data_IF_441000200097
#
_entry.id   IF_441000200097
#
_cell.length_a   1.000
_cell.length_b   1.000
_cell.length_c   1.000
_cell.angle_alpha   90.00
_cell.angle_beta   90.00
_cell.angle_gamma   90.00
#
_symmetry.space_group_name_H-M   'P 1'
#
loop_
_entity.id
_entity.type
_entity.pdbx_description
1 polymer ?
#
# COMPACT_ATOMS: atom_id res chain seq x y z
N UNK A 1 13.19 12.03 -26.10
CA UNK A 1 13.97 12.06 -25.69
C UNK A 1 14.36 10.56 -25.66
N UNK A 2 15.54 10.38 -25.73
CA UNK A 2 15.78 8.51 -25.56
C UNK A 2 15.05 8.39 -23.83
N UNK A 3 14.66 6.89 -23.65
CA UNK A 3 14.92 6.40 -22.15
C UNK A 3 15.87 6.42 -21.72
N UNK A 4 16.10 6.96 -20.68
CA UNK A 4 17.33 6.38 -19.74
C UNK A 4 17.39 5.18 -19.24
N UNK A 5 16.11 4.59 -18.41
CA UNK A 5 15.62 2.74 -18.25
C UNK A 5 14.42 2.14 -18.90
N UNK A 6 14.58 1.47 -19.98
CA UNK A 6 13.77 1.01 -20.29
C UNK A 6 13.23 -0.86 -20.24
N UNK A 7 12.17 -1.46 -19.55
CA UNK A 7 11.85 -2.24 -19.18
C UNK A 7 10.74 -2.85 -20.37
N UNK A 8 10.92 -3.80 -21.15
CA UNK A 8 9.76 -4.49 -22.35
C UNK A 8 9.20 -6.29 -21.70
N UNK A 9 8.23 -6.63 -22.36
CA UNK A 9 7.97 -7.73 -22.01
C UNK A 9 8.42 -8.44 -20.22
N UNK A 10 8.14 -8.12 -19.41
CA UNK A 10 8.49 -8.48 -18.34
C UNK A 10 7.38 -9.12 -17.80
N UNK A 11 7.96 -10.93 -17.88
CA UNK A 11 7.22 -11.75 -17.09
C UNK A 11 8.12 -12.39 -16.04
N UNK A 12 7.19 -12.14 -14.95
CA UNK A 12 7.80 -12.90 -13.51
C UNK A 12 6.44 -13.92 -13.08
N UNK A 13 6.73 -15.69 -12.53
CA UNK A 13 5.76 -16.18 -12.04
C UNK A 13 6.44 -16.59 -10.54
N UNK A 14 5.33 -16.37 -9.79
CA UNK A 14 5.63 -17.06 -8.30
C UNK A 14 4.78 -17.93 -7.89
N UNK A 15 5.13 -18.58 -7.37
CA UNK A 15 4.35 -20.21 -6.79
C UNK A 15 3.64 -20.44 -8.11
N UNK A 16 3.60 -20.46 -9.22
CA UNK A 16 3.28 -20.87 -10.38
C UNK A 16 1.65 -20.42 -10.73
N UNK A 17 1.98 -19.20 -10.40
CA UNK A 17 0.84 -18.03 -10.43
C UNK A 17 1.45 -16.71 -11.69
N UNK A 18 1.07 -16.23 -12.21
CA UNK A 18 1.85 -15.10 -12.93
C UNK A 18 1.72 -13.66 -12.15
N UNK A 19 2.85 -13.50 -12.03
CA UNK A 19 2.57 -11.88 -11.46
C UNK A 19 2.76 -10.52 -12.32
N UNK A 20 3.94 -10.68 -12.89
CA UNK A 20 3.81 -9.63 -14.01
C UNK A 20 3.86 -10.23 -16.05
N UNK A 21 3.09 -9.92 -16.58
CA UNK A 21 2.59 -10.46 -17.54
C UNK A 21 3.00 -9.28 -18.92
N UNK A 22 4.37 -9.99 -19.39
CA UNK A 22 4.50 -8.46 -20.09
C UNK A 22 4.30 -7.27 -19.93
N UNK A 23 4.93 -6.83 -18.50
CA UNK A 23 4.67 -5.28 -17.74
C UNK A 23 5.96 -4.97 -18.85
N UNK A 24 6.25 -3.41 -18.53
CA UNK A 24 6.48 -2.70 -19.50
C UNK A 24 6.64 -0.99 -18.69
N UNK A 25 8.13 -0.96 -18.43
CA UNK A 25 8.40 0.32 -17.80
C UNK A 25 9.47 1.42 -18.90
N UNK A 26 9.04 3.00 -19.15
CA UNK A 26 9.70 3.77 -19.79
C UNK A 26 10.44 4.79 -18.90
N UNK A 27 11.39 5.21 -18.74
CA UNK A 27 11.30 6.54 -17.68
C UNK A 27 12.83 7.23 -18.84
N UNK A 28 12.50 8.23 -18.55
CA UNK A 28 13.20 9.27 -20.03
C UNK A 28 13.72 10.40 -19.29
N UNK A 29 14.70 10.92 -18.82
CA UNK A 29 15.43 12.58 -18.30
C UNK A 29 14.64 13.19 -17.68
N UNK A 30 14.76 13.30 -16.00
CA UNK A 30 13.87 14.05 -15.86
C UNK A 30 12.27 13.93 -15.64
N UNK A 31 11.98 12.82 -16.39
CA UNK A 31 10.42 12.21 -15.98
C UNK A 31 10.46 11.72 -14.77
N UNK A 32 9.14 11.99 -14.39
CA UNK A 32 8.54 11.74 -13.20
C UNK A 32 6.93 10.93 -13.00
N UNK A 33 7.35 10.02 -13.01
CA UNK A 33 6.26 8.87 -13.28
C UNK A 33 5.79 8.14 -11.75
N UNK A 34 4.52 8.00 -11.51
CA UNK A 34 4.15 6.84 -10.50
C UNK A 34 3.75 5.72 -10.91
N UNK A 35 4.09 4.85 -9.92
CA UNK A 35 3.35 3.49 -10.60
C UNK A 35 2.63 2.96 -9.21
N UNK A 36 1.41 2.87 -10.30
CA UNK A 36 -0.10 2.48 -9.18
C UNK A 36 -0.35 0.93 -9.55
N UNK A 37 -1.43 0.96 -8.58
CA UNK A 37 -1.88 -0.53 -8.58
C UNK A 37 -2.07 -1.34 -6.94
N UNK A 38 -3.06 -2.30 -7.19
CA UNK A 38 -3.23 -2.96 -5.98
C UNK A 38 -1.76 -3.56 -5.20
N UNK A 39 -2.11 -4.04 -3.83
CA UNK A 39 -0.87 -4.79 -3.48
C UNK A 39 -1.39 -6.08 -3.59
N UNK A 40 0.10 -6.38 -4.09
CA UNK A 40 0.02 -8.06 -4.35
C UNK A 40 0.23 -7.65 -5.83
N UNK A 41 0.02 -7.02 -6.42
CA UNK A 41 -0.26 -6.68 -8.04
C UNK A 41 1.25 -6.62 -8.75
N UNK A 42 2.75 -6.82 -7.98
CA UNK A 42 3.92 -6.73 -8.64
C UNK A 42 4.42 -5.48 -8.73
N UNK A 43 4.01 -4.27 -7.89
CA UNK A 43 4.66 -2.93 -8.28
C UNK A 43 6.02 -2.85 -7.71
N UNK A 44 6.41 -3.81 -6.50
CA UNK A 44 7.36 -3.35 -6.16
C UNK A 44 8.44 -4.42 -6.53
N UNK A 45 8.28 -5.22 -7.00
CA UNK A 45 8.72 -6.57 -8.17
C UNK A 45 9.39 -5.61 -9.12
N UNK A 46 8.46 -5.80 -9.66
CA UNK A 46 8.76 -4.63 -11.13
C UNK A 46 9.61 -3.58 -10.98
N UNK A 47 9.91 -2.57 -9.76
CA UNK A 47 10.62 -1.66 -9.17
C UNK A 47 12.33 -2.47 -9.12
N UNK A 48 12.16 -3.35 -8.44
CA UNK A 48 13.16 -4.37 -8.19
C UNK A 48 13.89 -4.85 -9.56
N UNK A 49 12.69 -5.54 -10.15
CA UNK A 49 13.82 -6.21 -11.93
C UNK A 49 13.71 -4.92 -12.31
N UNK A 50 13.82 -3.48 -12.75
CA UNK A 50 13.99 -2.19 -12.81
C UNK A 50 15.48 -1.81 -12.43
N UNK A 51 15.40 -1.85 -10.98
CA UNK A 51 17.07 -1.63 -10.19
C UNK A 51 17.81 -2.55 -10.67
N UNK A 52 17.76 -3.93 -11.29
CA UNK A 52 18.31 -4.96 -11.45
C UNK A 52 18.68 -6.19 -10.26
N UNK A 53 18.04 -5.90 -9.48
CA UNK A 53 17.90 -6.91 -8.21
C UNK A 53 16.94 -8.08 -8.15
N UNK A 54 16.07 -7.82 -9.11
CA UNK A 54 15.56 -9.43 -9.47
C UNK A 54 15.47 -9.93 -10.90
N UNK A 55 15.93 -10.82 -11.16
CA UNK A 55 15.81 -11.48 -12.24
C UNK A 55 14.91 -12.40 -12.92
N UNK A 56 14.00 -11.38 -13.79
CA UNK A 56 12.32 -11.84 -14.20
C UNK A 56 12.77 -13.26 -15.55
N UNK A 57 11.11 -13.81 -15.21
CA UNK A 57 11.51 -15.14 -16.20
C UNK A 57 11.95 -14.66 -17.60
N UNK A 58 11.43 -13.60 -18.07
CA UNK A 58 11.56 -12.96 -19.48
C UNK A 58 11.66 -11.35 -19.57
N UNK A 59 12.34 -10.29 -19.76
CA UNK A 59 12.29 -9.19 -19.83
C UNK A 59 12.99 -8.96 -21.24
N UNK A 60 13.52 -7.97 -21.46
CA UNK A 60 14.24 -6.84 -22.08
C UNK A 60 14.72 -5.86 -21.09
N UNK A 61 15.93 -5.63 -20.42
CA UNK A 61 16.38 -4.74 -19.72
C UNK A 61 17.35 -3.88 -20.10
N UNK A 62 16.98 -2.69 -20.62
CA UNK A 62 17.67 -1.48 -21.16
C UNK A 62 18.23 0.01 -19.91
N UNK A 63 18.87 -0.07 -19.47
CA UNK A 63 19.85 1.30 -19.30
C UNK A 63 20.64 1.80 -19.64
N UNK A 64 20.73 3.21 -19.78
CA UNK A 64 21.59 3.81 -21.12
C UNK A 64 22.97 3.83 -20.13
N UNK A 65 23.95 3.58 -20.75
CA UNK A 65 25.31 3.20 -20.47
C UNK A 65 25.66 4.58 -19.35
N UNK A 66 26.46 4.13 -18.42
CA UNK A 66 27.10 5.16 -17.66
C UNK A 66 25.89 6.39 -17.08
N UNK A 67 24.60 5.27 -16.87
CA UNK A 67 23.52 6.48 -15.68
C UNK A 67 23.63 5.58 -14.38
N UNK A 68 23.51 6.01 -13.59
CA UNK A 68 23.41 5.71 -12.08
C UNK A 68 21.64 5.21 -12.07
N UNK A 69 21.67 4.52 -11.22
CA UNK A 69 20.38 3.65 -11.08
C UNK A 69 20.51 3.62 -9.26
N UNK A 70 19.56 4.17 -8.39
CA UNK A 70 19.18 4.05 -7.05
C UNK A 70 17.76 3.20 -6.83
N UNK A 71 18.22 2.19 -5.79
CA UNK A 71 16.71 1.72 -5.35
C UNK A 71 16.59 1.71 -3.82
N UNK A 72 15.41 2.25 -3.93
CA UNK A 72 15.00 2.72 -1.97
C UNK A 72 14.81 0.93 -1.10
N UNK A 73 15.79 0.62 -0.56
CA UNK A 73 14.78 -0.62 -0.45
C UNK A 73 14.18 -0.68 0.67
N UNK A 74 12.58 -1.54 0.83
CA UNK A 74 11.96 -1.43 1.88
C UNK A 74 12.54 -1.57 3.22
N UNK A 75 13.49 -3.18 3.43
CA UNK A 75 13.71 -3.48 4.49
C UNK A 75 15.71 -2.92 4.16
N UNK A 76 15.97 -1.85 4.66
CA UNK A 76 17.46 -1.49 4.17
C UNK A 76 18.20 -2.81 4.94
N UNK A 77 19.59 -3.05 4.95
CA UNK A 77 20.40 -3.92 5.40
C UNK A 77 21.70 -3.14 5.74
N UNK A 78 21.55 -3.09 7.17
CA UNK A 78 22.79 -1.99 7.94
C UNK A 78 23.70 -2.79 8.60
N UNK A 79 24.00 -4.36 8.25
CA UNK A 79 24.82 -5.09 8.58
C UNK A 79 26.44 -4.99 8.39
N UNK A 80 27.47 -4.31 9.15
CA UNK A 80 28.81 -3.68 9.03
C UNK A 80 28.94 -2.58 9.03
N UNK A 81 28.29 -1.68 9.32
CA UNK A 81 27.98 -0.33 9.46
C UNK A 81 28.61 -0.24 11.17
N UNK A 82 28.87 0.81 11.33
CA UNK A 82 29.42 1.30 13.06
C UNK A 82 28.17 1.95 13.30
N UNK A 83 28.20 3.09 12.09
CA UNK A 83 27.09 4.52 12.35
C UNK A 83 26.07 4.41 10.85
N UNK A 84 25.39 5.46 10.86
CA UNK A 84 24.03 5.54 10.30
C UNK A 84 24.79 6.35 8.87
N UNK A 85 25.39 7.55 9.77
CA UNK A 85 26.47 8.60 8.48
C UNK A 85 27.43 7.05 7.80
N UNK A 86 27.92 6.56 8.31
CA UNK A 86 29.03 4.93 7.70
C UNK A 86 27.98 4.58 6.81
N UNK A 87 27.10 4.46 7.27
CA UNK A 87 26.04 3.49 6.19
C UNK A 87 25.69 4.64 5.13
N UNK A 88 25.23 5.37 5.16
CA UNK A 88 25.24 6.84 3.67
C UNK A 88 26.61 6.97 3.19
N UNK A 89 27.38 7.18 3.70
CA UNK A 89 28.81 7.40 3.11
C UNK A 89 29.37 6.18 1.91
N UNK A 90 28.87 5.03 2.58
CA UNK A 90 28.53 3.76 2.15
C UNK A 90 27.95 3.35 1.02
N UNK A 91 27.36 4.65 0.72
CA UNK A 91 26.36 4.38 -0.97
C UNK A 91 27.10 5.25 -2.02
N UNK A 92 28.21 6.22 -1.55
CA UNK A 92 28.73 7.31 -2.32
C UNK A 92 29.66 6.69 -2.91
N UNK A 93 29.58 7.04 -4.64
CA UNK A 93 30.53 6.76 -5.86
C UNK A 93 32.33 7.74 -5.79
N UNK A 94 32.79 6.94 -6.47
CA UNK A 94 34.12 7.95 -6.49
C UNK A 94 33.46 9.42 -7.23
N UNK A 95 34.00 10.74 -6.60
CA UNK A 95 33.61 11.89 -6.58
C UNK A 95 32.26 12.47 -6.10
N UNK A 96 31.43 11.39 -5.57
CA UNK A 96 30.47 12.33 -4.75
C UNK A 96 30.67 13.14 -3.96
N UNK A 97 29.78 14.01 -3.33
CA UNK A 97 30.06 14.96 -2.26
C UNK A 97 29.75 14.44 -0.71
N UNK A 98 30.78 13.85 0.31
CA UNK A 98 30.32 13.92 1.57
C UNK A 98 29.94 14.59 1.98
N UNK A 99 30.13 16.12 1.75
CA UNK A 99 28.83 17.19 2.83
C UNK A 99 27.66 17.11 2.43
N UNK A 100 27.06 16.52 1.07
CA UNK A 100 25.49 16.21 0.97
C UNK A 100 24.90 15.03 1.45
N UNK A 101 25.77 14.01 1.83
CA UNK A 101 25.63 13.05 2.85
C UNK A 101 25.35 13.20 4.41
N UNK A 102 26.23 13.77 4.54
CA UNK A 102 25.72 14.56 6.20
C UNK A 102 24.66 15.67 6.11
N UNK A 103 24.70 16.61 4.67
CA UNK A 103 22.92 17.48 5.27
C UNK A 103 21.85 16.54 4.86
N UNK A 104 21.71 15.61 4.08
CA UNK A 104 20.64 14.44 4.05
C UNK A 104 20.93 13.84 5.34
N UNK A 105 21.48 13.81 6.16
CA UNK A 105 21.35 13.11 7.75
C UNK A 105 20.51 14.27 8.78
N UNK A 106 21.14 15.27 8.36
CA UNK A 106 20.55 16.05 9.49
C UNK A 106 19.31 16.83 9.33
N UNK A 107 18.68 17.16 7.82
CA UNK A 107 17.77 17.27 7.44
C UNK A 107 16.47 16.42 7.61
N UNK A 108 17.27 14.91 7.23
CA UNK A 108 15.55 13.89 8.17
C UNK A 108 16.24 13.56 9.61
N UNK A 109 16.77 14.38 10.31
CA UNK A 109 16.35 14.37 11.61
C UNK A 109 17.75 13.16 12.13
N UNK A 110 18.66 12.73 12.14
CA UNK A 110 19.07 12.13 12.15
C UNK A 110 20.56 12.71 12.99
N UNK A 111 21.70 12.13 13.78
CA UNK A 111 22.99 12.42 14.33
C UNK A 111 23.97 12.24 13.59
N UNK A 112 23.69 11.09 12.53
CA UNK A 112 25.27 10.39 11.74
C UNK A 112 25.56 9.58 12.34
N UNK A 113 25.42 9.52 13.79
CA UNK A 113 26.11 8.77 14.93
C UNK A 113 25.18 7.30 15.65
N UNK A 114 24.04 7.06 15.11
CA UNK A 114 23.17 6.38 15.28
C UNK A 114 23.68 4.93 15.45
N UNK A 115 23.48 4.45 16.22
CA UNK A 115 24.05 2.69 15.81
C UNK A 115 22.73 1.68 15.24
N UNK A 116 23.33 1.11 13.80
CA UNK A 116 22.13 1.06 12.99
C UNK A 116 21.48 -0.14 13.74
N UNK A 117 22.08 -1.28 14.64
CA UNK A 117 21.58 -2.34 15.06
C UNK A 117 20.19 -2.03 16.41
N UNK A 118 19.84 -0.46 16.54
CA UNK A 118 18.86 -0.27 17.34
C UNK A 118 18.50 0.98 16.98
N UNK A 119 18.80 1.55 15.49
CA UNK A 119 17.67 2.41 14.94
C UNK A 119 16.10 1.72 14.75
N UNK A 120 15.29 2.76 15.04
CA UNK A 120 14.01 2.36 15.13
C UNK A 120 13.60 2.28 13.36
N UNK A 121 12.55 1.69 12.79
CA UNK A 121 12.48 1.91 11.75
C UNK A 121 11.99 3.22 11.04
N UNK A 122 11.80 4.21 11.27
CA UNK A 122 11.75 5.46 10.97
C UNK A 122 13.34 6.28 10.52
N UNK A 123 13.52 6.10 11.87
CA UNK A 123 15.54 5.99 11.64
C UNK A 123 16.04 5.13 10.08
N UNK A 124 15.86 4.27 10.42
CA UNK A 124 16.23 3.48 9.21
C UNK A 124 15.61 3.80 7.90
N UNK A 125 14.71 4.19 7.97
CA UNK A 125 13.82 4.37 6.64
C UNK A 125 14.74 5.88 5.82
N UNK A 126 14.72 6.63 6.96
CA UNK A 126 15.41 8.05 6.84
C UNK A 126 17.03 7.67 6.52
N UNK A 127 17.87 6.98 7.32
CA UNK A 127 19.16 6.87 6.83
C UNK A 127 19.38 6.21 5.33
N UNK A 128 18.17 5.15 5.23
CA UNK A 128 18.32 4.86 3.52
C UNK A 128 18.06 5.43 2.52
N UNK A 129 17.11 6.73 2.65
CA UNK A 129 16.72 7.84 2.07
C UNK A 129 17.72 8.58 1.47
N UNK A 130 18.71 9.22 2.61
CA UNK A 130 20.07 9.65 2.59
C UNK A 130 21.03 8.84 1.81
N UNK A 131 21.14 7.82 1.97
CA UNK A 131 22.06 6.83 1.01
C UNK A 131 21.90 6.79 -0.43
N UNK A 132 20.56 6.81 -0.84
CA UNK A 132 19.96 6.67 -2.28
C UNK A 132 20.06 8.07 -2.90
N UNK A 133 19.72 9.29 -1.75
CA UNK A 133 19.99 10.13 -2.39
C UNK A 133 21.40 11.46 -2.15
N UNK A 134 21.84 10.64 -1.87
CA UNK A 134 23.61 11.38 -1.38
C UNK A 134 24.18 11.68 -3.27
N UNK A 135 23.88 10.75 -3.56
CA UNK A 135 24.38 10.50 -5.40
C UNK A 135 24.25 11.41 -5.93
N UNK A 136 23.25 11.92 -5.82
CA UNK A 136 22.41 12.56 -6.88
C UNK A 136 22.17 11.51 -8.17
N UNK A 137 21.40 10.41 -8.19
CA UNK A 137 21.85 9.46 -9.35
C UNK A 137 20.62 10.14 -10.35
N UNK A 138 21.04 9.53 -11.80
CA UNK A 138 19.90 9.61 -13.14
C UNK A 138 19.10 9.14 -12.88
N UNK A 139 18.63 7.91 -11.93
CA UNK A 139 17.19 7.62 -11.93
C UNK A 139 16.97 6.55 -10.33
N UNK A 140 15.80 7.80 -10.23
CA UNK A 140 15.74 6.97 -8.49
C UNK A 140 14.18 6.10 -8.60
N UNK A 141 14.43 5.21 -8.17
CA UNK A 141 13.22 4.14 -7.68
C UNK A 141 12.89 4.71 -6.60
N UNK A 142 11.73 5.20 -6.31
CA UNK A 142 11.64 5.37 -4.69
C UNK A 142 10.00 3.76 -4.53
N UNK A 143 10.29 3.36 -3.19
CA UNK A 143 9.04 2.04 -3.25
C UNK A 143 8.53 2.89 -1.31
N UNK A 144 7.57 3.47 -1.44
CA UNK A 144 7.08 3.57 -0.54
C UNK A 144 7.70 4.99 0.14
N UNK A 145 8.43 5.82 -0.22
CA UNK A 145 9.88 6.45 0.03
C UNK A 145 8.76 7.06 1.67
N UNK A 146 7.53 7.70 1.72
CA UNK A 146 6.63 8.49 3.20
C UNK A 146 6.35 7.62 3.96
N UNK A 147 6.40 6.29 3.96
CA UNK A 147 6.73 5.60 5.22
C UNK A 147 7.12 5.73 6.18
N UNK A 148 6.91 5.46 7.87
CA UNK A 148 7.26 6.06 8.89
C UNK A 148 7.82 7.21 9.06
N UNK A 149 7.48 8.07 7.93
CA UNK A 149 7.88 9.41 8.15
C UNK A 149 7.16 10.53 8.87
N UNK A 150 7.36 11.54 9.00
CA UNK A 150 6.55 12.11 10.06
C UNK A 150 5.88 13.64 8.29
N UNK A 151 4.64 14.19 9.19
CA UNK A 151 4.61 15.48 7.94
C UNK A 151 5.91 16.44 7.91
N UNK A 152 6.67 16.99 8.49
CA UNK A 152 7.46 17.92 8.29
C UNK A 152 8.48 17.24 7.09
N UNK A 153 8.68 16.10 7.45
CA UNK A 153 9.89 15.18 6.97
C UNK A 153 9.00 15.15 5.66
N UNK A 154 8.08 14.65 5.15
CA UNK A 154 7.61 14.43 3.93
C UNK A 154 7.24 15.37 3.13
N UNK A 155 6.85 16.58 3.90
CA UNK A 155 7.02 17.55 3.20
C UNK A 155 8.74 18.33 2.81
N UNK A 156 9.60 18.58 3.22
CA UNK A 156 10.64 18.04 3.02
C UNK A 156 11.43 17.50 1.94
N UNK A 157 10.76 16.37 1.89
CA UNK A 157 11.35 14.98 0.97
C UNK A 157 10.42 15.75 -0.13
N UNK A 158 9.33 16.19 -0.49
CA UNK A 158 8.58 16.57 -1.73
C UNK A 158 9.66 17.60 -2.08
N UNK A 159 9.89 18.63 -1.34
CA UNK A 159 10.72 19.83 -1.88
C UNK A 159 11.93 19.21 -2.52
N UNK A 160 12.87 18.30 -1.63
CA UNK A 160 14.26 17.65 -2.12
C UNK A 160 13.88 17.11 -3.64
N UNK A 161 12.82 16.30 -3.28
CA UNK A 161 12.63 15.68 -4.76
C UNK A 161 12.07 16.10 -6.12
N UNK A 162 11.70 17.16 -5.25
CA UNK A 162 11.43 18.26 -6.89
C UNK A 162 12.73 19.11 -7.57
N UNK A 163 13.38 19.64 -6.32
CA UNK A 163 14.74 20.39 -6.39
C UNK A 163 15.89 19.07 -8.09
N UNK A 164 15.78 17.49 -7.50
CA UNK A 164 16.74 16.72 -8.40
C UNK A 164 16.08 17.28 -9.98
N UNK A 165 17.16 16.75 -10.63
CA UNK A 165 16.79 16.61 -11.86
C UNK A 165 16.80 15.33 -12.71
N UNK A 166 17.17 13.99 -11.66
CA UNK A 166 17.12 13.16 -11.66
C UNK A 166 15.74 12.41 -12.22
N UNK A 167 15.84 11.24 -13.16
CA UNK A 167 14.21 10.84 -13.59
C UNK A 167 13.73 9.88 -12.25
N UNK A 168 12.55 10.11 -12.23
CA UNK A 168 12.22 9.06 -11.01
C UNK A 168 10.67 8.36 -11.29
N UNK A 169 10.70 7.22 -10.56
CA UNK A 169 9.87 6.10 -10.47
C UNK A 169 9.32 5.86 -9.45
N UNK A 170 8.02 6.54 -8.75
CA UNK A 170 7.61 6.51 -7.31
C UNK A 170 6.55 5.89 -7.24
N UNK A 171 6.57 4.59 -6.18
CA UNK A 171 5.58 3.88 -5.46
C UNK A 171 4.89 4.47 -4.31
N UNK A 172 4.12 4.60 -4.11
CA UNK A 172 3.46 5.84 -2.89
C UNK A 172 2.01 5.34 -2.55
N UNK A 173 1.64 5.17 -1.05
CA UNK A 173 -0.07 5.18 -0.46
C UNK A 173 0.03 6.80 -0.81
N UNK A 174 0.57 8.25 -0.22
CA UNK A 174 0.00 9.26 -0.23
C UNK A 174 -0.29 9.88 -1.63
N UNK A 175 -1.60 9.96 -1.65
CA UNK A 175 -2.29 10.66 -2.74
C UNK A 175 -1.53 12.42 -3.04
N UNK A 176 -1.19 13.42 -2.12
CA UNK A 176 -0.74 14.53 -2.28
C UNK A 176 0.87 14.46 -2.94
N UNK A 177 1.48 13.31 -1.99
CA UNK A 177 2.54 13.27 -3.05
C UNK A 177 2.86 12.68 -4.11
N UNK A 178 1.97 11.91 -5.05
CA UNK A 178 2.16 11.47 -5.61
C UNK A 178 1.19 12.35 -7.03
N UNK A 179 0.05 12.76 -6.44
CA UNK A 179 0.13 14.48 -6.81
C UNK A 179 1.02 15.59 -7.39
N UNK A 180 1.71 15.81 -6.41
CA UNK A 180 2.51 16.67 -6.60
C UNK A 180 3.91 16.55 -7.03
N UNK A 181 4.01 15.34 -7.29
CA UNK A 181 5.60 15.15 -8.11
C UNK A 181 5.49 14.18 -9.33
N UNK A 182 4.27 14.08 -9.80
CA UNK A 182 4.43 13.00 -10.57
C UNK A 182 3.78 13.96 -11.98
N UNK A 183 4.14 13.46 -13.34
CA UNK A 183 3.83 13.54 -14.49
C UNK A 183 3.23 12.78 -16.08
N UNK A 184 3.77 11.60 -15.40
CA UNK A 184 3.25 10.41 -15.56
C UNK A 184 3.00 9.43 -14.81
N UNK A 185 1.72 8.60 -14.85
CA UNK A 185 1.12 7.67 -14.50
C UNK A 185 1.20 5.76 -15.45
N UNK A 186 1.68 5.69 -14.44
CA UNK A 186 1.80 3.72 -15.15
C UNK A 186 1.01 2.91 -14.22
N UNK A 187 -0.02 2.35 -14.19
CA UNK A 187 -1.12 1.66 -14.04
C UNK A 187 -0.84 0.05 -13.57
N UNK A 188 0.01 -0.69 -13.34
CA UNK A 188 -0.21 -2.11 -12.81
C UNK A 188 -1.13 -2.55 -12.16
N UNK A 189 -1.86 -3.90 -12.91
CA UNK A 189 -2.93 -4.30 -13.21
C UNK A 189 -3.29 -5.49 -14.06
N UNK A 190 -3.67 -6.33 -12.99
CA UNK A 190 -3.77 -7.99 -13.83
C UNK A 190 -2.29 -8.21 -14.60
N UNK A 191 -1.17 -8.32 -13.82
CA UNK A 191 0.21 -8.56 -14.50
C UNK A 191 0.37 -7.37 -15.69
N UNK A 192 -0.44 -6.36 -15.93
CA UNK A 192 0.12 -5.74 -17.39
C UNK A 192 -0.04 -4.26 -16.60
N UNK A 193 1.18 -3.73 -17.40
CA UNK A 193 0.98 -2.22 -17.30
C UNK A 193 0.38 -1.27 -18.45
N UNK A 194 -0.12 0.04 -17.92
CA UNK A 194 -1.30 1.06 -18.89
C UNK A 194 -0.70 2.12 -18.43
N UNK A 195 0.46 3.02 -19.11
CA UNK A 195 0.89 4.54 -19.14
C UNK A 195 -0.34 5.43 -19.83
N UNK A 196 -0.28 6.42 -18.78
CA UNK A 196 -1.04 7.55 -19.53
C UNK A 196 0.10 8.61 -19.08
N UNK A 197 0.30 10.04 -19.44
CA UNK A 197 1.27 10.98 -19.91
C UNK A 197 0.89 11.74 -19.27
N UNK A 198 -0.22 11.30 -18.04
CA UNK A 198 -0.40 13.26 -16.97
C UNK A 198 -0.57 12.24 -15.55
N UNK A 199 -0.17 13.50 -14.61
CA UNK A 199 -0.06 12.79 -13.20
C UNK A 199 -1.08 12.40 -12.39
N UNK A 200 -0.96 12.11 -11.55
CA UNK A 200 -1.88 11.19 -10.77
C UNK A 200 -3.32 11.66 -10.41
N UNK A 201 -3.03 12.89 -10.41
CA UNK A 201 -4.35 13.84 -10.06
C UNK A 201 -5.40 13.44 -11.10
N UNK A 202 -5.25 12.62 -12.40
CA UNK A 202 -6.11 12.50 -13.31
C UNK A 202 -6.08 10.55 -12.95
N UNK A 203 -5.43 10.34 -12.58
CA UNK A 203 -5.49 8.92 -12.48
C UNK A 203 -7.13 7.62 -12.28
N UNK A 204 -7.43 8.69 -11.30
CA UNK A 204 -8.80 7.89 -11.06
C UNK A 204 -9.93 7.67 -12.10
N UNK A 205 -10.70 9.35 -12.78
CA UNK A 205 -10.84 9.63 -13.35
C UNK A 205 -10.42 8.31 -15.02
N UNK A 206 -9.30 8.12 -15.11
CA UNK A 206 -8.96 7.54 -16.46
C UNK A 206 -8.74 6.44 -16.25
N UNK A 207 -9.05 5.75 -14.69
CA UNK A 207 -8.85 3.89 -13.94
C UNK A 207 -10.50 3.86 -14.91
N UNK A 208 -11.48 4.76 -14.30
CA UNK A 208 -12.94 4.13 -14.34
C UNK A 208 -13.05 4.58 -15.79
N UNK A 209 -12.64 5.07 -16.56
CA UNK A 209 -13.21 5.40 -18.30
C UNK A 209 -12.58 3.89 -18.60
N UNK A 210 -11.43 3.23 -18.09
CA UNK A 210 -10.86 2.10 -18.79
C UNK A 210 -11.86 1.04 -18.40
N UNK A 211 -11.74 1.52 -17.26
CA UNK A 211 -12.51 -0.02 -16.69
C UNK A 211 -13.91 0.18 -17.14
N UNK A 212 -14.67 1.15 -17.47
CA UNK A 212 -16.18 1.59 -18.28
C UNK A 212 -16.06 0.93 -19.57
N UNK A 213 -15.07 0.98 -20.13
CA UNK A 213 -14.17 0.29 -21.39
C UNK A 213 -14.47 -0.60 -21.88
N UNK A 214 -13.94 -1.37 -20.59
CA UNK A 214 -13.21 -2.69 -20.17
C UNK A 214 -15.35 -3.58 -20.36
N UNK A 215 -15.64 -2.88 -19.42
CA UNK A 215 -17.49 -3.42 -19.52
C UNK A 215 -18.29 -3.01 -20.85
N UNK A 216 -17.65 -2.19 -21.23
CA UNK A 216 -18.46 -2.30 -22.48
C UNK A 216 -18.13 -3.47 -23.71
N UNK A 217 -16.91 -3.53 -23.74
CA UNK A 217 -16.39 -4.73 -25.09
C UNK A 217 -16.28 -5.67 -24.18
N UNK A 218 -16.28 -6.18 -22.94
CA UNK A 218 -16.90 -7.32 -22.34
C UNK A 218 -18.60 -7.37 -22.97
N UNK A 219 -18.88 -6.47 -22.53
CA UNK A 219 -21.10 -7.00 -22.86
C UNK A 219 -21.14 -6.96 -24.50
N UNK A 220 -20.02 -6.47 -25.65
CA UNK A 220 -20.19 -6.91 -26.63
C UNK A 220 -19.88 -7.86 -27.18
N UNK A 221 -18.45 -8.27 -26.05
CA UNK A 221 -18.05 -10.22 -26.49
C UNK A 221 -18.92 -10.92 -26.25
N UNK A 222 -19.46 -10.81 -25.05
CA UNK A 222 -20.54 -11.65 -24.70
C UNK A 222 -21.86 -11.99 -25.65
N UNK A 223 -22.24 -10.71 -26.58
CA UNK A 223 -23.83 -10.93 -27.36
C UNK A 223 -22.91 -11.45 -28.44
N UNK A 224 -21.88 -11.51 -29.04
CA UNK A 224 -21.00 -12.04 -30.25
C UNK A 224 -20.94 -13.82 -29.80
N UNK A 225 -20.87 -14.10 -28.81
CA UNK A 225 -20.70 -15.41 -28.54
C UNK A 225 -21.60 -15.75 -28.35
N UNK A 226 -23.02 -15.08 -27.50
CA UNK A 226 -24.57 -15.68 -27.70
C UNK A 226 -25.07 -15.83 -29.36
N UNK A 227 -24.66 -15.07 -30.15
CA UNK A 227 -25.19 -15.01 -31.17
C UNK A 227 -24.72 -16.06 -32.44
N UNK A 228 -23.53 -16.23 -31.91
CA UNK A 228 -22.35 -17.56 -32.91
C UNK A 228 -23.09 -19.14 -32.29
N UNK A 229 -23.37 -18.91 -30.88
CA UNK A 229 -24.09 -20.13 -30.27
C UNK A 229 -25.28 -20.09 -30.62
N UNK A 230 -26.63 -19.19 -30.74
CA UNK A 230 -27.84 -19.21 -31.48
C UNK A 230 -27.43 -19.76 -32.91
N UNK A 231 -26.70 -19.49 -33.66
CA UNK A 231 -26.44 -19.98 -34.73
C UNK A 231 -25.91 -21.82 -35.20
N UNK A 232 -25.00 -21.66 -34.22
CA UNK A 232 -24.50 -23.38 -34.37
C UNK A 232 -25.75 -23.98 -33.82
N UNK A 233 -26.48 -23.64 -33.05
CA UNK A 233 -27.74 -24.52 -32.47
C UNK A 233 -29.15 -24.50 -33.45
N UNK A 234 -29.20 -23.56 -34.33
CA UNK A 234 -30.44 -23.23 -35.38
C UNK A 234 -29.87 -23.16 -36.90
N UNK A 235 -28.68 -22.77 -37.19
CA UNK A 235 -28.39 -22.18 -38.31
C UNK A 235 -27.49 -22.86 -39.40
N UNK A 236 -27.46 -24.25 -39.02
CA UNK A 236 -25.95 -25.25 -39.16
C UNK A 236 -26.51 -25.96 -41.10
N UNK A 237 -26.73 -25.25 -42.07
CA UNK A 237 -26.81 -26.06 -42.97
C UNK A 237 -25.54 -26.27 -43.65
N UNK A 238 -25.50 -27.31 -45.08
CA UNK A 238 -24.42 -28.37 -45.06
C UNK A 238 -23.23 -27.89 -46.03
N UNK A 239 -22.85 -26.83 -46.10
CA UNK A 239 -21.54 -25.77 -46.23
C UNK A 239 -20.44 -25.93 -45.02
N UNK A 240 -19.65 -27.13 -45.32
CA UNK A 240 -18.88 -27.67 -44.48
C UNK A 240 -17.77 -26.92 -44.25
N UNK A 241 -16.81 -26.12 -45.39
CA UNK A 241 -15.84 -25.27 -45.07
C UNK A 241 -15.90 -23.88 -44.47
N UNK A 242 -16.64 -23.12 -44.62
CA UNK A 242 -17.33 -21.87 -43.57
C UNK A 242 -17.87 -22.21 -42.83
N UNK A 243 -18.38 -23.32 -42.03
CA UNK A 243 -18.66 -23.43 -40.85
C UNK A 243 -17.47 -24.10 -39.64
N UNK A 244 -16.38 -24.78 -40.62
CA UNK A 244 -15.43 -24.89 -39.61
C UNK A 244 -14.81 -24.05 -39.27
N UNK A 245 -14.39 -22.30 -40.16
CA UNK A 245 -13.40 -21.60 -39.63
C UNK A 245 -15.02 -20.62 -38.36
N UNK A 246 -15.89 -20.77 -38.93
CA UNK A 246 -16.52 -20.25 -37.78
C UNK A 246 -16.98 -20.36 -36.53
N UNK A 247 -16.64 -22.05 -36.86
CA UNK A 247 -16.15 -22.85 -35.07
C UNK A 247 -15.32 -22.91 -34.61
N UNK A 248 -14.12 -22.28 -35.03
CA UNK A 248 -13.10 -21.68 -34.62
C UNK A 248 -12.86 -20.54 -33.93
N UNK A 249 -13.50 -19.25 -35.35
CA UNK A 249 -13.89 -18.42 -34.59
C UNK A 249 -14.83 -18.38 -32.95
N UNK A 250 -15.57 -19.21 -32.80
CA UNK A 250 -16.60 -19.21 -31.79
C UNK A 250 -15.59 -19.68 -30.42
N UNK A 251 -14.33 -20.70 -30.62
CA UNK A 251 -13.69 -20.99 -30.01
C UNK A 251 -12.60 -20.05 -29.06
N UNK A 252 -12.34 -19.78 -30.26
CA UNK A 252 -11.21 -18.52 -30.12
C UNK A 252 -11.88 -17.35 -29.15
N UNK A 253 -13.39 -16.66 -28.87
CA UNK A 253 -14.38 -16.09 -28.49
C UNK A 253 -14.55 -16.49 -26.89
N UNK A 254 -14.91 -17.80 -27.23
CA UNK A 254 -14.88 -18.75 -25.38
C UNK A 254 -14.09 -18.58 -24.66
N UNK A 255 -12.72 -18.83 -25.43
CA UNK A 255 -11.39 -19.13 -24.93
C UNK A 255 -10.79 -17.90 -24.33
N UNK A 256 -10.76 -16.08 -25.04
CA UNK A 256 -10.36 -15.21 -24.93
C UNK A 256 -11.78 -14.70 -23.44
N UNK A 257 -12.76 -15.24 -23.48
CA UNK A 257 -13.62 -14.72 -22.37
C UNK A 257 -13.24 -15.77 -20.67
N UNK A 258 -12.85 -16.89 -21.47
CA UNK A 258 -12.40 -17.58 -19.93
C UNK A 258 -11.15 -17.73 -19.46
N UNK A 259 -9.88 -16.87 -20.12
CA UNK A 259 -8.54 -16.44 -20.07
C UNK A 259 -9.04 -15.15 -19.51
N UNK A 260 -9.92 -14.33 -19.83
CA UNK A 260 -10.03 -12.99 -19.22
C UNK A 260 -10.26 -13.07 -17.65
N UNK A 261 -8.89 -11.78 -17.13
CA UNK A 261 -8.77 -11.78 -15.60
C UNK A 261 -9.84 -10.37 -15.18
N UNK A 262 -10.83 -10.42 -14.44
CA UNK A 262 -11.48 -9.38 -14.19
C UNK A 262 -11.37 -8.41 -12.91
N UNK A 263 -11.46 -6.87 -12.96
CA UNK A 263 -10.95 -6.17 -11.91
C UNK A 263 -12.01 -6.44 -10.73
N UNK A 264 -11.14 -7.27 -9.97
CA UNK A 264 -12.27 -6.95 -8.05
C UNK A 264 -12.42 -5.95 -7.80
N UNK A 265 -13.58 -6.21 -7.21
CA UNK A 265 -14.88 -4.87 -6.92
C UNK A 265 -14.21 -4.05 -5.94
N UNK A 266 -14.86 -2.51 -5.04
CA UNK A 266 -13.73 -2.25 -4.05
C UNK A 266 -14.53 -2.39 -3.14
N UNK A 267 -13.64 -1.97 -1.79
CA UNK A 267 -14.50 -2.25 -0.48
C UNK A 267 -15.47 -1.68 0.00
N UNK A 268 -16.25 -2.35 0.68
CA UNK A 268 -17.38 -1.85 1.09
C UNK A 268 -16.85 -1.60 2.88
N UNK A 269 -16.22 -0.69 3.48
CA UNK A 269 -16.57 -0.73 5.17
C UNK A 269 -17.39 -0.06 5.39
N UNK A 270 -18.55 -1.27 6.13
CA UNK A 270 -19.62 -0.80 6.83
C UNK A 270 -19.05 -1.11 8.71
N UNK A 271 -19.09 -0.13 9.47
CA UNK A 271 -18.85 -0.58 10.44
C UNK A 271 -19.95 -0.55 11.34
N UNK A 272 -20.35 -1.97 11.88
CA UNK A 272 -21.46 -2.33 13.07
C UNK A 272 -21.97 -1.49 13.96
N UNK A 273 -22.43 -0.19 13.63
CA UNK A 273 -23.04 0.58 15.06
C UNK A 273 -23.33 -0.23 16.43
N UNK A 274 -22.71 -0.19 17.31
CA UNK A 274 -23.17 -0.83 18.44
C UNK A 274 -23.85 0.33 19.00
N UNK A 275 -24.85 -0.07 20.19
CA UNK A 275 -25.73 0.75 21.09
C UNK A 275 -25.01 1.97 21.34
N UNK A 276 -26.11 2.95 21.14
CA UNK A 276 -25.67 4.41 21.53
C UNK A 276 -24.79 4.61 22.55
N UNK A 277 -23.00 5.14 22.87
CA UNK A 277 -22.95 5.72 23.49
C UNK A 277 -23.51 7.31 24.36
N UNK A 278 -23.37 7.52 25.41
CA UNK A 278 -23.87 9.17 25.69
C UNK A 278 -22.89 10.14 24.99
N UNK A 279 -23.53 10.92 25.08
CA UNK A 279 -22.88 12.10 24.39
C UNK A 279 -21.50 12.86 24.52
N UNK A 280 -21.20 12.59 25.65
CA UNK A 280 -19.53 12.35 25.66
C UNK A 280 -19.25 11.21 25.80
N UNK A 281 -18.13 11.26 24.76
CA UNK A 281 -16.89 9.83 24.68
C UNK A 281 -16.05 10.21 25.72
N UNK A 282 -15.08 10.76 25.43
CA UNK A 282 -13.62 11.45 26.46
C UNK A 282 -13.88 13.12 27.36
N UNK A 283 -13.61 13.26 27.97
CA UNK A 283 -13.53 14.23 29.13
C UNK A 283 -11.92 14.08 29.46
N UNK A 284 -10.91 14.99 29.09
CA UNK A 284 -9.40 15.48 29.78
C UNK A 284 -9.74 16.37 29.91
N UNK A 285 -9.05 16.51 31.37
CA UNK A 285 -9.11 18.14 32.08
C UNK A 285 -7.50 17.62 32.80
N UNK A 286 -7.19 19.03 32.39
CA UNK A 286 -5.67 19.63 32.45
C UNK A 286 -4.45 17.98 32.64
N UNK A 287 -4.64 16.96 31.88
CA UNK A 287 -3.80 15.77 31.91
C UNK A 287 -2.65 16.30 31.82
N UNK A 288 -1.31 15.67 32.63
CA UNK A 288 -0.11 15.57 32.25
C UNK A 288 0.50 14.41 32.34
N UNK A 289 1.39 13.91 31.95
CA UNK A 289 2.40 12.65 31.69
C UNK A 289 3.86 12.85 31.36
N UNK A 290 4.71 12.84 32.02
CA UNK A 290 5.73 12.13 32.34
C UNK A 290 6.58 10.91 31.83
N UNK A 291 7.84 10.63 31.27
CA UNK A 291 8.63 9.61 31.64
C UNK A 291 9.75 10.07 32.19
N UNK A 292 10.31 9.50 33.20
CA UNK A 292 11.55 9.94 33.81
C UNK A 292 11.12 11.55 34.06
N UNK A 293 12.68 12.51 33.59
CA UNK A 293 12.51 13.93 33.16
C UNK A 293 11.95 14.14 31.92
N UNK A 294 11.22 13.41 30.78
CA UNK A 294 11.00 13.97 29.49
C UNK A 294 9.49 13.65 29.65
N UNK A 295 8.63 15.24 29.77
CA UNK A 295 7.49 15.55 29.68
C UNK A 295 6.59 15.40 28.43
N UNK A 296 6.07 14.55 28.30
CA UNK A 296 5.74 14.06 27.15
C UNK A 296 4.04 14.75 26.37
N UNK A 297 3.48 15.20 27.94
CA UNK A 297 1.86 15.75 27.82
C UNK A 297 2.30 16.14 29.13
N UNK A 298 1.60 17.73 28.41
CA UNK A 298 1.45 18.99 29.89
C UNK A 298 0.37 19.69 29.65
N UNK A 299 -0.51 19.76 30.37
CA UNK A 299 -1.80 20.64 30.98
C UNK A 299 -2.82 20.49 29.73
N UNK A 300 -2.78 19.34 29.17
CA UNK A 300 -3.90 18.72 28.38
C UNK A 300 -5.48 19.26 28.55
N UNK A 301 -6.32 19.78 28.02
CA UNK A 301 -7.88 19.64 28.25
C UNK A 301 -8.53 19.40 26.79
N UNK A 302 -9.46 18.55 26.82
CA UNK A 302 -10.08 17.87 25.70
C UNK A 302 -11.09 17.46 25.62
N UNK A 303 -12.14 18.10 25.21
CA UNK A 303 -13.16 17.28 24.79
C UNK A 303 -13.57 16.35 23.86
N UNK A 304 -14.37 15.20 23.50
CA UNK A 304 -14.59 14.50 22.43
C UNK A 304 -16.04 14.07 22.63
N UNK A 305 -16.59 14.50 21.91
CA UNK A 305 -18.46 13.91 22.10
C UNK A 305 -18.51 13.23 20.71
N UNK A 306 -19.61 12.42 20.81
CA UNK A 306 -20.18 11.33 20.14
C UNK A 306 -20.63 12.03 18.09
N UNK A 307 -19.26 10.95 17.01
CA UNK A 307 -19.54 11.32 16.25
C UNK A 307 -18.38 12.20 16.06
N UNK A 308 -17.74 13.14 16.84
CA UNK A 308 -16.65 13.31 16.30
C UNK A 308 -15.45 12.64 16.01
N UNK A 309 -14.53 13.01 14.50
CA UNK A 309 -13.60 12.53 14.15
C UNK A 309 -12.45 13.16 13.88
N UNK A 310 -11.29 12.65 15.10
CA UNK A 310 -10.36 13.28 15.43
C UNK A 310 -9.29 12.82 14.85
N UNK A 311 -8.55 13.68 14.28
CA UNK A 311 -7.34 13.47 13.99
C UNK A 311 -5.76 13.53 14.73
N UNK A 312 -4.94 12.75 15.22
CA UNK A 312 -4.06 13.12 15.94
C UNK A 312 -2.93 13.25 15.28
N UNK A 313 -1.88 14.38 15.04
CA UNK A 313 -0.90 14.75 14.11
C UNK A 313 0.56 15.63 14.70
N UNK A 314 1.71 15.20 14.52
CA UNK A 314 2.70 15.30 15.10
C UNK A 314 3.97 14.79 14.71
N UNK A 315 5.04 15.05 15.11
CA UNK A 315 6.18 14.25 14.50
C UNK A 315 6.68 12.78 15.20
N UNK A 316 7.32 12.41 14.70
CA UNK A 316 7.44 10.98 15.41
C UNK A 316 8.03 10.55 16.82
N UNK A 317 7.80 10.23 17.56
CA UNK A 317 8.68 10.28 19.19
C UNK A 317 7.36 11.62 19.68
N UNK A 318 6.97 11.95 19.61
CA UNK A 318 5.94 13.39 19.90
C UNK A 318 4.96 13.28 21.40
N UNK A 319 4.77 11.69 21.02
CA UNK A 319 4.17 10.78 22.19
C UNK A 319 2.63 10.77 21.73
N UNK A 320 2.53 10.33 20.56
CA UNK A 320 0.90 10.50 19.77
C UNK A 320 0.73 9.06 20.19
N UNK A 321 1.02 7.43 20.62
CA UNK A 321 0.59 6.74 20.86
C UNK A 321 0.44 6.86 22.83
N UNK A 322 1.06 7.25 23.08
CA UNK A 322 1.16 7.78 24.68
C UNK A 322 -0.05 8.72 25.05
N UNK A 323 -0.76 9.65 24.09
CA UNK A 323 -1.82 10.49 23.80
C UNK A 323 -2.90 9.71 23.98
N UNK A 324 -3.45 8.56 22.67
CA UNK A 324 -4.24 7.80 22.61
C UNK A 324 -4.12 6.72 24.06
N UNK A 325 -3.46 6.37 24.28
CA UNK A 325 -3.57 5.17 25.66
C UNK A 325 -3.65 6.21 26.71
N UNK A 326 -3.28 7.52 26.91
CA UNK A 326 -4.30 8.34 28.17
C UNK A 326 -5.52 8.12 27.99
N UNK A 327 -5.54 8.80 26.42
CA UNK A 327 -7.19 9.06 26.37
C UNK A 327 -7.94 8.12 26.52
N UNK A 328 -7.31 6.90 25.88
CA UNK A 328 -8.38 5.60 25.84
C UNK A 328 -8.34 4.70 27.63
N UNK A 329 -7.57 5.30 28.19
CA UNK A 329 -7.42 4.85 29.88
C UNK A 329 -6.66 3.57 29.95
N UNK A 330 -5.80 3.32 29.09
CA UNK A 330 -4.46 2.43 28.99
C UNK A 330 -3.63 2.57 29.79
N UNK A 331 -3.23 3.85 29.61
CA UNK A 331 -2.04 4.36 30.51
C UNK A 331 -2.77 5.61 31.29
N UNK A 332 -2.43 5.85 33.09
CA UNK A 332 -2.78 6.59 33.69
C UNK A 332 -1.86 8.08 33.44
N UNK A 333 -2.59 8.90 33.84
CA UNK A 333 -2.05 10.67 33.71
C UNK A 333 -1.10 10.48 34.95
N UNK A 334 -0.25 11.20 35.44
CA UNK A 334 0.88 11.67 36.53
C UNK A 334 0.11 13.17 37.26
N UNK A 335 -0.99 13.57 36.21
CA UNK A 335 -1.37 14.62 36.78
C UNK A 335 -3.14 15.11 35.83
N UNK A 336 -4.20 15.45 36.54
CA UNK A 336 -5.43 15.82 35.78
C UNK A 336 -6.42 14.61 35.72
N UNK A 337 -7.24 14.42 34.69
CA UNK A 337 -8.17 13.69 34.83
C UNK A 337 -8.61 13.35 33.52
N UNK A 338 -8.52 12.23 33.26
CA UNK A 338 -9.30 11.54 32.28
C UNK A 338 -10.60 11.29 32.25
N UNK A 339 -11.70 11.05 31.85
CA UNK A 339 -13.23 10.32 32.25
C UNK A 339 -13.35 10.13 30.73
N UNK A 340 -13.88 8.18 30.57
CA UNK A 340 -14.45 8.01 30.01
C UNK A 340 -16.33 7.95 29.83
N UNK A 341 -16.75 8.10 28.20
CA UNK A 341 -17.95 7.93 28.36
C UNK A 341 -18.57 7.08 29.15
N UNK A 342 -19.56 6.62 29.60
CA UNK A 342 -20.59 5.13 29.66
C UNK A 342 -20.93 5.08 29.01
N UNK A 343 -21.07 3.22 28.59
CA UNK A 343 -20.93 2.34 27.51
C UNK A 343 -20.45 2.41 26.79
N UNK A 344 -18.69 2.72 26.55
CA UNK A 344 -18.49 2.57 25.40
C UNK A 344 -17.72 1.46 24.97
N UNK A 345 -17.43 0.45 23.72
CA UNK A 345 -16.71 -0.42 23.47
C UNK A 345 -16.32 0.16 22.51
N UNK A 346 -15.22 0.04 22.93
CA UNK A 346 -14.26 0.26 22.46
C UNK A 346 -13.08 -0.73 21.80
N UNK A 347 -12.83 -0.36 20.42
CA UNK A 347 -11.91 -0.86 19.41
C UNK A 347 -10.65 -0.11 19.34
N UNK A 348 -9.92 -0.90 19.67
CA UNK A 348 -8.54 -0.34 19.31
C UNK A 348 -8.12 -0.83 17.77
N UNK A 349 -7.22 -0.68 17.08
CA UNK A 349 -6.22 -0.88 15.95
C UNK A 349 -4.66 -0.80 16.42
N UNK A 350 -3.77 -1.28 17.30
CA UNK A 350 -2.90 -1.10 17.88
C UNK A 350 -1.50 -1.63 16.92
N UNK A 351 -0.64 -0.67 17.10
CA UNK A 351 0.66 -1.27 16.33
C UNK A 351 1.54 -2.45 17.05
N UNK A 352 1.18 -2.84 18.21
CA UNK A 352 1.20 -4.54 18.41
C UNK A 352 0.23 -5.12 18.28
N UNK A 353 0.44 -5.72 16.44
CA UNK A 353 -0.25 -6.83 16.29
C UNK A 353 -0.76 -7.86 17.28
N UNK A 354 -2.20 -7.97 17.88
CA UNK A 354 -2.30 -9.15 17.90
C UNK A 354 -2.16 -10.53 17.43
N UNK A 355 -1.11 -11.05 17.94
CA UNK A 355 -0.50 -11.82 17.35
C UNK A 355 -1.34 -13.05 17.08
N UNK A 356 -1.61 -12.56 15.99
CA UNK A 356 -2.44 -14.06 15.51
C UNK A 356 -1.65 -15.09 15.61
N UNK A 357 -1.76 -16.63 15.76
CA UNK A 357 -0.82 -17.50 15.42
C UNK A 357 -0.81 -17.82 13.99
N UNK A 358 0.50 -17.74 13.40
CA UNK A 358 1.04 -17.50 12.26
C UNK A 358 0.00 -18.68 11.32
N UNK A 359 0.08 -19.77 11.70
CA UNK A 359 -0.48 -21.06 11.05
C UNK A 359 -2.55 -20.86 11.56
N UNK A 360 -3.00 -19.75 11.81
CA UNK A 360 -4.71 -19.85 11.83
C UNK A 360 -4.53 -19.83 10.37
N UNK A 361 -5.81 -20.43 9.95
CA UNK A 361 -6.21 -20.01 8.50
C UNK A 361 -6.97 -19.01 8.70
N UNK A 362 -6.85 -17.95 7.56
CA UNK A 362 -7.78 -16.54 7.28
C UNK A 362 -9.12 -16.64 8.03
N UNK A 363 -9.76 -17.68 7.76
CA UNK A 363 -11.43 -17.83 7.76
C UNK A 363 -11.70 -18.13 9.40
N UNK A 364 -10.49 -18.91 9.89
CA UNK A 364 -10.93 -19.27 11.21
C UNK A 364 -10.66 -17.96 11.97
N UNK A 365 -9.42 -17.09 11.82
CA UNK A 365 -9.11 -16.16 12.53
C UNK A 365 -10.68 -14.08 12.42
N UNK A 366 -10.93 -14.97 11.27
CA UNK A 366 -12.70 -14.05 11.65
C UNK A 366 -13.86 -14.63 12.30
N UNK A 367 -13.91 -15.94 12.40
CA UNK A 367 -14.84 -16.69 12.90
C UNK A 367 -14.77 -16.53 14.75
N UNK A 368 -13.55 -17.03 14.86
CA UNK A 368 -12.81 -17.60 16.37
C UNK A 368 -12.62 -18.80 16.07
N UNK A 369 -13.03 -19.47 15.13
CA UNK A 369 -12.91 -21.20 15.05
C UNK A 369 -13.81 -21.49 14.82
N UNK A 370 -14.08 -22.85 13.89
CA UNK A 370 -15.31 -23.81 14.25
C UNK A 370 -16.40 -23.31 13.75
N UNK A 371 -17.02 -21.95 13.09
CA UNK A 371 -17.88 -21.66 12.46
C UNK A 371 -17.71 -21.03 10.72
N UNK A 372 -18.82 -21.40 9.60
CA UNK A 372 -18.71 -21.03 8.53
C UNK A 372 -19.57 -19.37 8.61
N UNK A 373 -19.86 -18.51 10.14
CA UNK A 373 -20.49 -17.41 10.63
C UNK A 373 -19.32 -15.97 11.15
N UNK A 374 -18.96 -15.23 10.08
CA UNK A 374 -18.59 -14.06 11.43
C UNK A 374 -19.76 -13.15 12.11
N UNK A 375 -19.21 -12.78 13.37
CA UNK A 375 -20.19 -12.35 13.90
C UNK A 375 -20.08 -10.49 13.35
N UNK A 376 -20.74 -10.01 13.15
CA UNK A 376 -20.52 -8.26 12.70
C UNK A 376 -21.64 -7.78 13.56
N UNK A 377 -21.19 -7.07 14.89
CA UNK A 377 -21.55 -6.67 15.79
C UNK A 377 -22.73 -8.16 16.73
N UNK A 378 -24.40 -7.65 16.65
CA UNK A 378 -24.96 -8.98 16.87
C UNK A 378 -25.49 -9.82 15.19
N UNK A 379 -25.26 -9.20 13.81
CA UNK A 379 -25.37 -10.18 12.72
C UNK A 379 -24.87 -10.89 12.76
N UNK A 380 -24.71 -12.78 12.70
CA UNK A 380 -24.18 -13.59 11.56
C UNK A 380 -24.41 -12.89 10.12
N UNK A 381 -22.79 -12.98 9.98
CA UNK A 381 -22.54 -12.91 8.31
C UNK A 381 -21.71 -14.04 7.99
N UNK A 382 -22.04 -15.12 6.95
CA UNK A 382 -21.21 -15.76 5.91
C UNK A 382 -20.02 -15.51 5.59
N UNK A 383 -19.17 -16.15 6.13
CA UNK A 383 -17.64 -15.63 6.46
C UNK A 383 -16.73 -15.33 5.13
N UNK A 384 -17.27 -16.01 3.74
CA UNK A 384 -17.06 -16.09 2.37
C UNK A 384 -17.93 -14.67 1.68
N UNK A 385 -19.27 -14.25 2.49
CA UNK A 385 -19.41 -12.92 1.64
C UNK A 385 -18.62 -11.68 2.66
N UNK A 386 -18.00 -11.83 3.73
CA UNK A 386 -17.62 -10.46 4.36
C UNK A 386 -16.23 -10.27 4.24
N UNK A 387 -15.44 -12.06 3.97
CA UNK A 387 -14.24 -12.12 3.13
C UNK A 387 -14.00 -10.79 1.85
N UNK A 388 -14.53 -11.37 0.61
CA UNK A 388 -15.13 -10.67 -0.18
C UNK A 388 -15.32 -9.14 -0.08
N UNK A 389 -15.87 -8.63 1.20
CA UNK A 389 -16.06 -7.19 1.77
C UNK A 389 -14.23 -6.41 1.72
N UNK A 390 -13.46 -7.42 2.07
CA UNK A 390 -12.10 -6.93 2.73
C UNK A 390 -11.43 -7.71 1.47
N UNK A 391 -11.91 -7.67 0.44
CA UNK A 391 -11.24 -7.66 -1.05
C UNK A 391 -10.18 -9.28 -0.94
N UNK A 392 -10.51 -10.29 0.00
CA UNK A 392 -10.10 -11.97 0.32
C UNK A 392 -11.28 -12.74 -0.66
N UNK A 393 -10.47 -13.26 -1.46
CA UNK A 393 -10.82 -14.53 -2.39
C UNK A 393 -11.65 -15.85 -1.91
N UNK A 394 -12.17 -16.41 -2.17
CA UNK A 394 -12.99 -17.93 -0.94
C UNK A 394 -11.93 -18.21 -1.29
N UNK A 395 -11.09 -18.75 -2.37
CA UNK A 395 -10.33 -19.89 -2.29
C UNK A 395 -8.81 -19.59 -0.72
N UNK A 396 -8.65 -18.21 -0.51
CA UNK A 396 -7.95 -17.46 0.65
C UNK A 396 -8.19 -17.97 2.04
N UNK A 397 -9.73 -18.60 2.39
CA UNK A 397 -9.89 -19.15 3.27
C UNK A 397 -9.25 -19.85 4.04
N UNK A 398 -8.36 -20.79 3.72
CA UNK A 398 -7.21 -21.78 4.31
C UNK A 398 -6.21 -21.07 4.29
N UNK A 399 -6.02 -19.94 3.64
CA UNK A 399 -4.34 -19.77 3.61
C UNK A 399 -4.03 -19.25 5.09
N UNK A 400 -3.22 -19.75 5.72
CA UNK A 400 -2.14 -19.44 6.74
C UNK A 400 -2.25 -17.93 7.01
N UNK A 401 -2.41 -17.35 8.13
CA UNK A 401 -2.22 -15.95 8.45
C UNK A 401 -0.19 -15.63 8.14
N UNK A 402 0.36 -16.39 8.48
CA UNK A 402 1.92 -16.13 8.40
C UNK A 402 2.36 -16.20 6.52
N UNK A 403 1.32 -16.96 5.83
CA UNK A 403 1.48 -17.13 3.83
C UNK A 403 0.87 -15.07 3.42
N UNK A 404 0.08 -14.59 4.34
CA UNK A 404 -0.35 -13.54 3.91
C UNK A 404 0.89 -12.24 3.91
N UNK A 405 0.43 -11.36 2.80
CA UNK A 405 1.47 -10.14 2.75
C UNK A 405 0.60 -9.32 3.70
N UNK A 406 2.05 -8.28 4.33
CA UNK A 406 1.62 -6.74 4.77
C UNK A 406 -0.07 -6.38 5.26
N UNK A 407 0.07 -6.39 3.86
CA UNK A 407 -1.43 -5.41 3.40
C UNK A 407 -2.75 -6.31 3.43
N UNK A 408 -2.56 -7.51 3.34
CA UNK A 408 -3.42 -8.36 3.81
C UNK A 408 -3.39 -8.73 5.04
N UNK A 409 -2.79 -8.63 5.81
CA UNK A 409 -2.99 -8.91 6.85
C UNK A 409 -3.09 -7.68 7.79
N UNK A 410 -2.81 -6.63 7.53
CA UNK A 410 -3.64 -5.38 7.56
C UNK A 410 -4.99 -5.36 7.41
N UNK A 411 -5.41 -5.63 6.10
CA UNK A 411 -7.00 -5.80 6.00
C UNK A 411 -7.42 -6.60 6.86
N UNK A 412 -7.21 -7.91 7.13
CA UNK A 412 -7.83 -8.77 7.82
C UNK A 412 -8.10 -8.06 9.64
N UNK A 413 -6.71 -7.26 10.09
CA UNK A 413 -6.73 -6.97 11.05
C UNK A 413 -8.49 -6.03 11.32
N UNK A 414 -7.93 -4.93 10.33
CA UNK A 414 -9.05 -3.84 10.17
C UNK A 414 -10.84 -4.72 9.63
N UNK A 415 -10.83 -6.19 9.25
CA UNK A 415 -11.84 -7.13 9.20
C UNK A 415 -12.18 -7.49 10.45
N UNK A 416 -11.16 -7.99 11.67
CA UNK A 416 -11.19 -8.40 12.85
C UNK A 416 -12.03 -7.18 13.67
N UNK A 417 -11.79 -5.98 13.58
CA UNK A 417 -11.93 -4.96 14.18
C UNK A 417 -13.31 -4.52 13.91
N UNK A 418 -13.61 -4.46 12.67
CA UNK A 418 -14.88 -4.11 12.23
C UNK A 418 -15.91 -4.95 12.42
N UNK A 419 -15.97 -6.79 12.67
CA UNK A 419 -16.34 -7.36 13.32
C UNK A 419 -17.12 -7.14 15.11
N UNK A 420 -15.84 -6.42 15.30
CA UNK A 420 -16.66 -6.48 16.87
C UNK A 420 -17.67 -5.07 17.06
N UNK A 421 -18.69 -5.65 18.02
CA UNK A 421 -19.40 -4.33 18.22
C UNK A 421 -18.72 -3.45 18.49
N UNK A 422 -18.53 -1.76 18.29
CA UNK A 422 -17.84 -0.63 19.03
C UNK A 422 -18.91 0.31 18.12
N UNK A 423 -18.66 1.26 19.40
CA UNK A 423 -19.34 3.07 19.63
C UNK A 423 -17.88 3.98 19.64
N UNK A 424 -16.73 3.37 19.88
CA UNK A 424 -15.65 4.37 19.80
C UNK A 424 -14.07 3.40 18.58
N UNK A 425 -13.94 4.19 17.49
CA UNK A 425 -12.49 3.39 16.98
C UNK A 425 -11.52 3.97 17.01
N UNK A 426 -10.22 3.27 17.66
CA UNK A 426 -8.75 4.26 17.63
C UNK A 426 -7.95 3.62 16.63
N UNK A 427 -7.69 4.32 16.10
CA UNK A 427 -6.61 3.36 14.60
C UNK A 427 -5.37 4.29 14.90
N UNK A 428 -4.56 3.71 15.22
CA UNK A 428 -3.15 3.98 15.35
C UNK A 428 -2.33 3.74 13.92
N UNK A 429 -2.21 4.41 13.38
CA UNK A 429 -1.36 4.33 12.10
C UNK A 429 -1.77 3.57 10.75
N UNK A 430 -3.10 3.26 10.59
CA UNK A 430 -4.01 2.78 9.90
C UNK A 430 -3.51 2.68 8.54
N UNK A 431 -3.02 3.87 8.04
CA UNK A 431 -2.76 4.21 6.62
C UNK A 431 -0.80 3.30 5.80
N UNK A 432 -0.47 2.79 7.27
CA UNK A 432 0.74 2.03 6.63
C UNK A 432 0.92 0.82 6.45
N UNK A 433 -0.45 -0.15 5.91
CA UNK A 433 -0.93 -1.38 6.00
C UNK A 433 -1.98 -1.07 4.97
N UNK A 434 -2.76 0.22 4.86
CA UNK A 434 -3.90 0.09 3.59
C UNK A 434 -3.76 0.67 2.38
N UNK A 435 -4.29 0.02 0.93
CA UNK A 435 -4.31 0.53 0.03
C UNK A 435 -4.92 1.47 -0.40
N UNK A 436 -4.11 2.73 -1.66
CA UNK A 436 -4.73 3.48 -2.07
C UNK A 436 -5.98 3.39 -3.03
N UNK A 437 -6.36 2.33 -3.43
CA UNK A 437 -7.45 1.09 -4.21
C UNK A 437 -8.63 0.14 -3.27
N UNK A 438 -7.94 0.10 -1.55
CA UNK A 438 -9.08 -0.29 -0.78
C UNK A 438 -10.26 0.82 -0.02
N UNK A 439 -9.23 1.91 -0.19
CA UNK A 439 -10.15 3.22 0.67
C UNK A 439 -10.90 4.19 -0.86
#
# INVERSE_FOLDING_TARGET
MAPLLHLRDVALTFGGQPLLEAAEIAVSAGERVCLVGRNGSGKSTLLKIAAGLVDPDKAERFVQPGCTVRYLPQEPDFTGYKTSLAYVEAGLGPGDDAYRAQYLIDELGLTGEEDPATMSGGESRRAALARVLAPEPDILLLDEPTNHLDLPVIEWLEQELKSLRSAMVLISHDRRFLTTLSRATIWLDRGLTRRMDRGFGEFEAWRDEVLAQEELDRHKLDRKIAREEDWLRYGVSARRTRNQRRLGELHGLREQRRTARFAVGSVKLEASEAQTSGKLVIEAVNVAKAFGSNVVIKDLSLRVARGDRIGIVGPNGAGKTTLINLLTGQLAPDSGTVKLGVSLEMVTLDQRRESLDPATPLGDALTGGGSDQVMVGDTPRHVIAYMKDFLFQPLQRRTPVGALSGGERGRLMLARALAKPSNMLVLDEPTNDLDLETL
#
